data_IF_303599553414
#
_entry.id   IF_303599553414
#
_cell.length_a   1.000
_cell.length_b   1.000
_cell.length_c   1.000
_cell.angle_alpha   90.00
_cell.angle_beta   90.00
_cell.angle_gamma   90.00
#
_symmetry.space_group_name_H-M   'P 1'
#
loop_
_entity.id
_entity.type
_entity.pdbx_description
1 polymer ?
#
# COMPACT_ATOMS: atom_id res chain seq x y z
N UNK A 1 -16.61 -16.93 17.54
CA UNK A 1 -14.84 -17.14 17.08
C UNK A 1 -15.35 -18.87 16.16
N UNK A 2 -14.53 -18.27 14.79
CA UNK A 2 -14.83 -19.45 13.85
C UNK A 2 -13.37 -20.09 13.29
N UNK A 3 -13.01 -21.20 14.29
CA UNK A 3 -11.67 -21.68 13.79
C UNK A 3 -11.03 -23.09 12.78
N UNK A 4 -12.29 -23.64 12.25
CA UNK A 4 -12.11 -23.90 10.88
C UNK A 4 -11.66 -22.99 10.05
N UNK A 5 -12.25 -21.75 9.86
CA UNK A 5 -12.29 -20.81 8.45
C UNK A 5 -10.68 -20.85 8.58
N UNK A 6 -10.20 -20.34 7.00
CA UNK A 6 -8.91 -20.52 6.95
C UNK A 6 -9.09 -19.72 5.98
N UNK A 7 -9.92 -19.75 4.54
CA UNK A 7 -10.04 -18.78 3.56
C UNK A 7 -11.48 -17.65 3.68
N UNK A 8 -11.13 -16.79 3.59
CA UNK A 8 -12.33 -15.89 3.19
C UNK A 8 -12.42 -14.62 2.06
N UNK A 9 -13.21 -15.12 1.20
CA UNK A 9 -13.34 -14.40 -0.04
C UNK A 9 -14.83 -12.91 0.01
N UNK A 10 -14.27 -11.85 0.35
CA UNK A 10 -15.18 -10.97 0.44
C UNK A 10 -14.72 -10.06 -0.73
N UNK A 11 -14.57 -9.94 -2.22
CA UNK A 11 -14.04 -9.74 -3.21
C UNK A 11 -15.94 -9.15 -3.78
N UNK A 12 -15.51 -7.99 -4.16
CA UNK A 12 -16.99 -7.75 -5.15
C UNK A 12 -17.81 -7.18 -4.10
N UNK A 13 -17.50 -6.86 -3.07
CA UNK A 13 -18.38 -5.58 -2.13
C UNK A 13 -18.09 -4.12 -2.21
N UNK A 14 -18.79 -3.82 -1.02
CA UNK A 14 -18.98 -2.54 -0.89
C UNK A 14 -18.05 -1.77 0.57
N UNK A 15 -17.18 -2.56 1.08
CA UNK A 15 -16.34 -2.37 2.19
C UNK A 15 -15.39 -1.36 1.93
N UNK A 16 -15.80 -0.31 2.99
CA UNK A 16 -15.06 0.69 3.18
C UNK A 16 -13.56 0.96 4.26
N UNK A 17 -13.75 0.05 4.93
CA UNK A 17 -12.88 -0.47 6.12
C UNK A 17 -12.49 -1.82 6.58
N UNK A 18 -11.56 -2.64 6.73
CA UNK A 18 -11.75 -3.46 7.56
C UNK A 18 -11.23 -3.23 8.88
N UNK A 19 -11.42 -3.76 10.10
CA UNK A 19 -11.16 -3.34 11.48
C UNK A 19 -11.07 -4.55 11.97
N UNK A 20 -9.98 -4.33 13.22
CA UNK A 20 -9.32 -5.53 14.02
C UNK A 20 -10.39 -6.50 14.47
N UNK A 21 -11.60 -6.18 15.02
CA UNK A 21 -11.69 -6.87 16.15
C UNK A 21 -12.89 -7.83 15.21
N UNK A 22 -13.75 -7.69 14.15
CA UNK A 22 -14.03 -8.82 13.44
C UNK A 22 -13.10 -10.10 13.12
N UNK A 23 -12.30 -9.90 12.44
CA UNK A 23 -10.57 -11.06 12.33
C UNK A 23 -10.22 -11.10 13.42
N UNK A 24 -10.09 -10.57 14.84
CA UNK A 24 -9.81 -11.82 15.89
C UNK A 24 -10.46 -12.31 16.09
N UNK A 25 -11.76 -12.80 15.45
CA UNK A 25 -12.96 -13.86 15.78
C UNK A 25 -12.47 -14.92 14.44
N UNK A 26 -10.97 -14.86 13.89
CA UNK A 26 -11.06 -15.73 12.72
C UNK A 26 -9.22 -16.18 13.27
N UNK A 27 -9.26 -16.95 14.04
CA UNK A 27 -7.52 -16.83 14.25
C UNK A 27 -6.89 -17.93 13.66
N UNK A 28 -7.35 -18.88 12.47
CA UNK A 28 -7.05 -19.24 11.56
C UNK A 28 -6.96 -19.32 10.06
N UNK A 29 -7.14 -17.64 10.17
CA UNK A 29 -7.19 -17.50 8.20
C UNK A 29 -5.80 -16.88 7.71
N UNK A 30 -5.79 -17.87 6.76
CA UNK A 30 -4.67 -18.15 6.02
C UNK A 30 -4.86 -16.77 4.57
N UNK A 31 -5.85 -16.93 3.99
CA UNK A 31 -6.20 -16.08 3.03
C UNK A 31 -7.13 -15.27 2.92
N UNK A 32 -7.28 -13.92 2.90
CA UNK A 32 -7.96 -13.06 2.35
C UNK A 32 -8.33 -12.31 1.44
N UNK A 33 -9.14 -12.39 0.83
CA UNK A 33 -9.65 -11.93 0.07
C UNK A 33 -10.51 -10.37 -0.16
N UNK A 34 -9.71 -9.46 -0.52
CA UNK A 34 -11.12 -8.36 -0.56
C UNK A 34 -10.83 -6.99 -2.24
N UNK A 35 -10.67 -7.90 -3.00
CA UNK A 35 -10.29 -7.64 -4.28
C UNK A 35 -11.38 -6.56 -4.90
N UNK A 36 -11.84 -5.36 -5.44
CA UNK A 36 -12.86 -4.53 -5.80
C UNK A 36 -14.02 -4.64 -4.70
N UNK A 37 -13.28 -3.01 -3.59
CA UNK A 37 -14.20 -2.78 -2.44
C UNK A 37 -13.73 -1.54 -2.45
N UNK A 38 -14.37 -0.65 -1.69
CA UNK A 38 -14.00 0.66 -1.79
C UNK A 38 -13.25 1.13 -0.24
N UNK A 39 -12.08 0.29 0.18
CA UNK A 39 -11.43 -0.06 1.25
C UNK A 39 -10.41 1.52 1.26
N UNK A 40 -10.47 2.11 1.83
CA UNK A 40 -9.60 3.40 2.08
C UNK A 40 -8.78 3.09 3.24
N UNK A 41 -9.18 2.10 4.89
CA UNK A 41 -7.82 1.49 5.45
C UNK A 41 -8.63 0.27 6.21
N UNK A 42 -7.49 -0.49 5.81
CA UNK A 42 -7.11 -1.90 6.47
C UNK A 42 -5.99 -2.62 7.65
N UNK A 43 -6.93 -3.11 8.70
CA UNK A 43 -6.05 -3.17 9.60
C UNK A 43 -5.80 -5.37 9.77
N UNK A 44 -4.79 -6.13 9.70
CA UNK A 44 -5.01 -7.35 9.71
C UNK A 44 -4.05 -7.64 10.55
N UNK A 45 -3.41 -6.93 11.86
CA UNK A 45 -2.71 -7.11 13.00
C UNK A 45 -2.58 -8.25 13.73
N UNK A 46 -4.34 -8.72 13.91
CA UNK A 46 -4.71 -9.57 15.09
C UNK A 46 -4.22 -11.45 14.33
N UNK A 47 -4.55 -11.41 12.82
CA UNK A 47 -4.22 -12.50 12.08
C UNK A 47 -2.67 -13.00 11.82
N UNK A 48 -2.64 -14.11 13.12
CA UNK A 48 -1.31 -14.34 13.02
C UNK A 48 -0.96 -15.72 12.00
N UNK A 49 -1.77 -15.83 11.59
CA UNK A 49 -1.55 -17.12 10.29
C UNK A 49 -1.44 -16.72 8.92
N UNK A 50 -1.95 -15.47 9.03
CA UNK A 50 -2.31 -14.73 7.30
C UNK A 50 -0.70 -14.68 6.25
N UNK A 51 -1.10 -15.35 5.63
CA UNK A 51 -0.36 -15.95 4.16
C UNK A 51 -0.35 -15.12 3.15
N UNK A 52 -1.62 -14.78 2.90
CA UNK A 52 -2.18 -14.30 1.67
C UNK A 52 -3.12 -13.09 2.15
N UNK A 53 -2.89 -11.87 1.15
CA UNK A 53 -3.85 -11.04 1.27
C UNK A 53 -4.29 -10.14 0.08
N UNK A 54 -5.49 -10.19 -0.53
CA UNK A 54 -5.43 -9.61 -2.07
C UNK A 54 -6.63 -8.17 -1.65
N UNK A 55 -5.57 -7.28 -1.86
CA UNK A 55 -6.17 -5.65 -1.60
C UNK A 55 -6.48 -5.08 -2.76
N UNK A 56 -6.38 -5.95 -4.13
CA UNK A 56 -6.20 -5.33 -5.62
C UNK A 56 -7.56 -4.15 -5.90
N UNK A 57 -7.33 -3.09 -6.73
CA UNK A 57 -8.79 -2.13 -6.46
C UNK A 57 -9.41 -1.50 -5.65
N UNK A 58 -8.78 -1.13 -5.20
CA UNK A 58 -9.41 -0.31 -3.92
C UNK A 58 -9.25 1.01 -4.17
N UNK A 59 -9.05 1.99 -2.74
CA UNK A 59 -9.05 3.14 -2.51
C UNK A 59 -7.75 3.20 -1.52
N UNK A 60 -7.15 2.34 -1.66
CA UNK A 60 -6.13 2.72 0.08
C UNK A 60 -5.17 3.66 -1.33
N UNK A 61 -4.51 4.45 -0.54
CA UNK A 61 -3.50 5.84 -0.51
C UNK A 61 -2.29 5.65 -0.14
N UNK A 62 -2.23 4.56 1.06
CA UNK A 62 -0.80 4.95 1.69
C UNK A 62 -0.68 3.35 2.50
N UNK A 63 0.44 3.11 2.75
CA UNK A 63 0.72 1.73 3.78
C UNK A 63 1.16 2.23 5.26
N UNK A 64 1.18 1.07 5.70
CA UNK A 64 1.21 1.89 7.69
C UNK A 64 -0.04 2.24 8.19
N UNK A 65 -0.54 3.54 8.27
CA UNK A 65 -1.70 4.61 8.67
C UNK A 65 -2.68 4.33 7.44
N UNK A 66 -2.71 3.90 6.53
CA UNK A 66 -3.79 2.89 5.79
C UNK A 66 -4.14 1.71 5.85
N UNK A 67 -2.81 0.91 5.70
CA UNK A 67 -2.93 -0.65 5.95
C UNK A 67 -1.77 -1.17 6.70
N UNK A 68 -2.46 -1.99 7.66
CA UNK A 68 -1.69 -2.16 8.66
C UNK A 68 -1.40 -4.09 8.48
N UNK A 69 -0.63 -4.30 8.58
CA UNK A 69 -0.45 -5.91 8.00
C UNK A 69 0.60 -6.27 9.24
N UNK A 70 0.10 -7.71 9.56
CA UNK A 70 1.28 -8.59 10.37
C UNK A 70 2.78 -8.41 10.49
N UNK A 71 3.60 -8.24 11.50
CA UNK A 71 4.93 -7.93 11.00
C UNK A 71 5.82 -8.82 10.64
N UNK A 72 5.51 -9.80 10.11
CA UNK A 72 6.31 -10.97 9.61
C UNK A 72 5.76 -11.14 7.80
N UNK A 73 6.78 -11.49 6.66
CA UNK A 73 6.83 -11.56 5.59
C UNK A 73 5.22 -12.53 5.26
N UNK A 74 4.74 -11.93 3.94
CA UNK A 74 3.57 -12.49 3.83
C UNK A 74 3.58 -12.24 2.26
N UNK A 75 2.16 -12.45 1.06
CA UNK A 75 1.99 -12.38 -0.36
C UNK A 75 1.04 -11.36 -0.06
N UNK A 76 1.18 -10.20 -0.83
CA UNK A 76 0.39 -8.99 -0.93
C UNK A 76 -0.23 -8.55 -1.78
N UNK A 77 -0.90 -8.27 -2.55
CA UNK A 77 -1.46 -7.96 -3.93
C UNK A 77 -2.44 -6.48 -3.48
N UNK A 78 -1.71 -5.27 -4.10
CA UNK A 78 -1.86 -4.09 -4.47
C UNK A 78 -2.11 -3.34 -5.14
N UNK A 79 -2.37 -3.50 -6.39
CA UNK A 79 -2.09 -3.25 -7.70
C UNK A 79 -3.70 -2.69 -7.90
N UNK A 80 -4.16 -1.13 -8.87
CA UNK A 80 -5.27 -0.64 -9.11
C UNK A 80 -5.60 0.10 -7.73
N UNK A 81 -4.86 0.91 -6.90
CA UNK A 81 -4.74 1.56 -5.49
C UNK A 81 -4.42 3.22 -5.83
N UNK A 82 -5.24 4.27 -5.42
CA UNK A 82 -4.92 5.30 -6.28
C UNK A 82 -3.45 6.15 -4.77
N UNK A 83 -2.13 5.28 -5.03
CA UNK A 83 -1.44 5.69 -4.02
C UNK A 83 -0.75 7.51 -4.10
N UNK A 84 -0.35 7.55 -3.41
CA UNK A 84 -0.31 8.95 -2.93
C UNK A 84 1.22 9.12 -2.93
N UNK A 85 2.15 8.09 -3.26
CA UNK A 85 3.52 8.38 -3.35
C UNK A 85 4.07 8.76 -2.61
N UNK A 86 3.72 8.86 -1.15
CA UNK A 86 4.33 9.45 -0.14
C UNK A 86 5.30 8.28 1.28
N UNK A 87 6.07 8.53 1.88
CA UNK A 87 6.70 7.68 2.06
C UNK A 87 6.52 6.63 2.77
N UNK A 88 4.90 6.30 3.31
CA UNK A 88 4.37 4.82 3.30
C UNK A 88 4.70 3.67 2.31
N UNK A 89 4.30 4.12 0.92
CA UNK A 89 4.78 3.21 0.23
C UNK A 89 6.38 2.64 -0.03
N UNK A 90 7.53 3.59 0.36
CA UNK A 90 8.58 3.38 0.77
C UNK A 90 9.12 1.89 2.04
N UNK A 91 7.67 2.02 3.02
CA UNK A 91 7.74 1.43 4.07
C UNK A 91 7.25 0.00 3.56
N UNK A 92 6.50 0.40 2.66
CA UNK A 92 5.80 -1.19 1.55
C UNK A 92 6.72 -1.82 1.17
N UNK A 93 7.45 -1.28 0.33
CA UNK A 93 8.90 -2.06 -0.45
C UNK A 93 9.66 -2.74 0.89
N UNK A 94 9.86 -2.07 2.02
CA UNK A 94 11.03 -2.43 2.94
C UNK A 94 10.69 -3.58 3.67
N UNK A 95 9.19 -3.04 4.54
CA UNK A 95 8.83 -3.79 5.92
C UNK A 95 7.76 -5.08 5.18
N UNK A 96 7.02 -4.64 3.92
CA UNK A 96 6.19 -5.88 3.66
C UNK A 96 6.10 -6.44 2.70
N UNK A 97 7.45 -6.63 2.09
CA UNK A 97 8.12 -7.70 0.91
C UNK A 97 7.06 -7.61 -0.60
N UNK A 98 6.74 -6.38 -0.66
CA UNK A 98 5.77 -6.19 -2.11
C UNK A 98 7.08 -6.97 -2.90
N UNK A 99 6.68 -7.87 -3.20
CA UNK A 99 7.72 -8.80 -4.57
C UNK A 99 7.89 -8.14 -5.95
N UNK A 100 6.95 -7.63 -6.43
CA UNK A 100 6.66 -6.71 -7.93
C UNK A 100 6.35 -5.31 -7.13
N UNK A 101 7.32 -4.29 -7.17
CA UNK A 101 7.33 -3.12 -6.93
C UNK A 101 6.48 -2.36 -7.99
N UNK A 102 6.48 -2.84 -9.36
CA UNK A 102 5.63 -2.10 -10.30
C UNK A 102 4.00 -2.27 -10.03
N UNK A 103 3.76 -2.94 -9.14
CA UNK A 103 2.53 -2.87 -8.60
C UNK A 103 2.39 -1.55 -7.96
N UNK A 104 3.47 -0.69 -7.80
CA UNK A 104 3.17 0.28 -6.76
C UNK A 104 2.78 1.68 -7.63
N UNK A 105 2.22 1.92 -8.52
CA UNK A 105 1.99 3.07 -9.21
C UNK A 105 1.25 4.33 -8.50
N UNK A 106 2.24 5.45 -8.81
CA UNK A 106 1.74 6.54 -8.07
C UNK A 106 0.24 7.07 -8.60
N UNK A 107 -0.79 7.44 -8.06
CA UNK A 107 -2.05 8.20 -8.52
C UNK A 107 -2.01 9.39 -9.53
N UNK A 108 -2.77 9.25 -10.61
CA UNK A 108 -2.85 10.65 -11.68
C UNK A 108 -3.00 11.96 -10.78
N UNK A 109 -2.75 12.80 -11.13
CA UNK A 109 -3.24 14.41 -10.46
C UNK A 109 -2.45 14.37 -9.22
N UNK A 110 -1.78 13.45 -8.64
CA UNK A 110 -0.98 13.66 -7.62
C UNK A 110 0.69 14.43 -7.73
N UNK A 111 0.91 15.30 -7.09
CA UNK A 111 2.43 15.46 -7.32
C UNK A 111 3.17 14.99 -6.35
N UNK A 112 4.30 14.41 -6.94
CA UNK A 112 5.48 13.92 -6.24
C UNK A 112 6.80 15.07 -5.92
N UNK A 113 8.09 14.60 -5.28
CA UNK A 113 9.13 15.41 -5.53
C UNK A 113 10.39 14.53 -6.29
N UNK A 114 10.92 15.33 -6.80
CA UNK A 114 12.31 15.11 -7.42
C UNK A 114 13.11 16.06 -6.59
N UNK A 115 14.05 15.54 -6.37
CA UNK A 115 15.05 16.56 -6.02
C UNK A 115 16.70 15.46 -6.45
N UNK A 116 17.63 16.43 -7.00
CA UNK A 116 18.97 16.85 -7.71
C UNK A 116 19.67 16.96 -6.42
N UNK A 117 20.95 16.24 -5.83
CA UNK A 117 21.50 16.51 -4.57
C UNK A 117 20.63 16.91 -3.58
N UNK A 118 21.01 18.07 -3.49
CA UNK A 118 20.36 18.86 -2.04
C UNK A 118 18.73 19.68 -2.44
N UNK A 119 18.62 19.91 -3.62
CA UNK A 119 17.71 20.53 -3.97
C UNK A 119 16.36 19.97 -4.80
N UNK A 120 15.62 19.63 -3.85
CA UNK A 120 14.01 19.04 -4.27
C UNK A 120 13.01 20.27 -4.84
N UNK A 121 12.20 19.80 -5.82
CA UNK A 121 11.01 20.10 -6.39
C UNK A 121 9.55 19.70 -6.61
N UNK A 122 8.71 19.85 -6.36
CA UNK A 122 7.31 19.61 -6.62
C UNK A 122 6.95 19.30 -8.35
N UNK A 123 6.93 18.08 -8.58
CA UNK A 123 6.33 17.54 -9.76
C UNK A 123 4.96 17.34 -9.80
N UNK A 124 4.03 17.18 -10.73
CA UNK A 124 2.73 16.64 -11.12
C UNK A 124 2.77 15.34 -11.90
N UNK A 125 2.30 14.11 -11.55
CA UNK A 125 1.92 13.36 -12.47
C UNK A 125 0.69 13.28 -13.12
N UNK A 126 0.91 13.26 -14.70
CA UNK A 126 1.21 13.95 -15.66
C UNK A 126 0.21 14.96 -16.00
N UNK A 127 1.07 16.07 -16.52
CA UNK A 127 -0.14 17.34 -17.54
C UNK A 127 -0.21 16.22 -18.65
N UNK A 128 -1.38 15.79 -19.43
CA UNK A 128 -1.28 15.02 -20.57
C UNK A 128 -0.55 15.12 -21.78
N UNK A 129 0.48 14.18 -21.54
CA UNK A 129 1.34 14.01 -22.54
C UNK A 129 2.94 12.92 -22.39
N UNK A 130 2.94 11.96 -21.72
CA UNK A 130 4.21 11.61 -21.68
C UNK A 130 3.26 10.17 -20.89
N UNK A 131 3.51 8.67 -21.46
CA UNK A 131 2.96 7.22 -21.24
C UNK A 131 3.79 7.03 -19.45
N UNK A 132 4.75 7.61 -19.00
CA UNK A 132 5.31 7.60 -17.86
C UNK A 132 4.73 7.99 -16.73
N UNK A 133 4.25 6.65 -16.52
CA UNK A 133 3.80 6.50 -14.73
C UNK A 133 4.82 6.07 -14.10
N UNK A 134 4.85 6.96 -12.72
CA UNK A 134 5.95 7.23 -12.41
C UNK A 134 5.67 5.78 -10.86
N UNK A 135 6.62 4.77 -11.54
CA UNK A 135 6.55 3.61 -10.34
C UNK A 135 7.49 3.83 -9.10
N UNK A 136 7.25 2.90 -8.18
CA UNK A 136 8.23 3.20 -7.37
C UNK A 136 9.47 1.61 -7.94
N UNK A 137 11.10 2.08 -7.41
CA UNK A 137 12.26 1.50 -7.73
C UNK A 137 12.39 0.59 -6.63
N UNK A 138 13.90 -0.12 -6.74
CA UNK A 138 14.69 -0.30 -5.72
C UNK A 138 16.06 0.59 -4.91
N UNK A 139 15.80 1.48 -5.95
CA UNK A 139 16.97 2.46 -5.77
C UNK A 139 16.25 4.07 -5.41
N UNK A 140 14.79 3.91 -5.23
CA UNK A 140 14.33 5.31 -4.17
C UNK A 140 14.72 4.71 -3.34
N UNK A 141 14.97 6.04 -2.33
CA UNK A 141 15.42 5.98 -1.04
C UNK A 141 14.86 7.30 -0.47
N UNK A 142 14.71 6.85 1.07
CA UNK A 142 14.40 8.19 1.56
C UNK A 142 15.29 9.23 1.52
N UNK A 143 14.67 10.20 1.56
CA UNK A 143 15.39 11.71 1.10
C UNK A 143 14.99 12.50 2.49
N UNK A 144 15.99 12.71 3.52
CA UNK A 144 15.56 13.54 4.87
C UNK A 144 14.46 13.01 5.57
N UNK A 145 14.96 11.73 6.46
CA UNK A 145 14.38 11.08 7.70
C UNK A 145 12.35 11.10 7.56
N UNK A 146 11.75 10.49 6.94
CA UNK A 146 10.30 10.27 7.40
C UNK A 146 9.89 10.18 8.64
N UNK A 147 9.55 11.42 9.26
CA UNK A 147 9.29 12.19 10.69
C UNK A 147 8.18 12.50 10.36
N UNK A 148 6.86 11.53 10.07
CA UNK A 148 5.00 11.65 10.06
C UNK A 148 4.08 13.20 10.26
N UNK A 149 4.50 13.91 9.97
CA UNK A 149 3.83 15.07 9.62
C UNK A 149 4.33 15.98 8.16
N UNK A 150 3.70 16.01 7.76
CA UNK A 150 3.04 16.82 6.64
C UNK A 150 4.79 16.86 5.50
N UNK A 151 4.36 17.10 4.11
CA UNK A 151 5.35 17.44 3.37
C UNK A 151 6.72 16.02 3.56
N UNK A 152 6.69 14.80 3.14
CA UNK A 152 7.39 13.97 2.73
C UNK A 152 8.04 13.50 1.43
N UNK A 153 9.25 13.03 0.78
CA UNK A 153 9.30 12.84 -0.49
C UNK A 153 10.52 12.48 -1.10
N UNK A 154 10.28 11.79 -2.26
CA UNK A 154 10.96 10.85 -2.76
C UNK A 154 12.31 11.57 -3.43
N UNK A 155 12.65 10.59 -3.68
CA UNK A 155 13.81 10.53 -4.58
C UNK A 155 13.70 9.17 -5.50
N UNK A 156 13.21 9.86 -6.71
CA UNK A 156 12.88 9.33 -8.07
C UNK A 156 14.03 9.49 -9.22
N UNK A 157 15.11 8.63 -9.38
CA UNK A 157 16.62 8.67 -10.03
C UNK A 157 15.88 8.20 -11.37
N UNK A 158 16.41 9.46 -12.12
CA UNK A 158 16.05 8.70 -13.97
C UNK A 158 16.73 8.21 -14.90
#
# INVERSE_FOLDING_TARGET
VLTSLKNLNLSYNWIKSVNEYPLSLLPNLEVISLTMNFLNNATFTSLQKLTQVDLDWNYLRMFGDGVQLPSYRMNIKLASNPWDCNCGMIDARDNYNVQDLSILKCAVDKSYTVCSTDKCYRKFLPEESDDKVVSLTKESVHHRGCTGLADQWYLFRE
#
